data_IF_152473886059
#
_entry.id   IF_152473886059
#
_cell.length_a   1.000
_cell.length_b   1.000
_cell.length_c   1.000
_cell.angle_alpha   90.00
_cell.angle_beta   90.00
_cell.angle_gamma   90.00
#
_symmetry.space_group_name_H-M   'P 1'
#
loop_
_entity.id
_entity.type
_entity.pdbx_description
1 polymer ?
#
# COMPACT_ATOMS: atom_id res chain seq x y z
N UNK A 1 24.87 -0.69 -7.87
CA UNK A 1 23.25 -0.55 -6.61
C UNK A 1 22.91 0.95 -6.00
N UNK A 2 23.54 2.33 -5.90
CA UNK A 2 23.35 3.12 -5.72
C UNK A 2 22.11 4.22 -6.39
N UNK A 3 21.58 3.64 -7.79
CA UNK A 3 20.69 4.16 -8.32
C UNK A 3 19.20 3.45 -7.72
N UNK A 4 19.22 2.55 -7.21
CA UNK A 4 17.88 1.62 -6.89
C UNK A 4 17.27 2.36 -5.54
N UNK A 5 17.84 2.40 -5.03
CA UNK A 5 17.64 3.45 -3.60
C UNK A 5 16.77 4.96 -4.11
N UNK A 6 16.89 5.43 -4.44
CA UNK A 6 15.65 6.70 -5.27
C UNK A 6 14.84 6.39 -5.98
N UNK A 7 15.21 5.58 -6.68
CA UNK A 7 13.90 5.07 -7.77
C UNK A 7 13.21 4.15 -6.62
N UNK A 8 13.28 3.75 -5.75
CA UNK A 8 12.61 2.70 -4.73
C UNK A 8 11.71 3.61 -3.92
N UNK A 9 12.56 4.94 -3.24
CA UNK A 9 11.71 6.16 -2.50
C UNK A 9 10.98 6.97 -3.30
N UNK A 10 11.05 7.31 -4.74
CA UNK A 10 10.37 8.07 -5.77
C UNK A 10 8.56 6.88 -5.80
N UNK A 11 9.00 5.59 -6.54
CA UNK A 11 8.15 4.73 -6.19
C UNK A 11 6.87 4.63 -4.87
N UNK A 12 7.70 4.42 -3.84
CA UNK A 12 6.69 4.65 -2.89
C UNK A 12 6.16 5.79 -2.48
N UNK A 13 6.73 6.81 -2.48
CA UNK A 13 6.23 8.65 -2.38
C UNK A 13 4.95 8.51 -3.45
N UNK A 14 5.19 7.97 -4.99
CA UNK A 14 3.92 7.72 -5.71
C UNK A 14 3.14 7.05 -5.65
N UNK A 15 3.12 5.68 -5.05
CA UNK A 15 1.98 5.17 -4.30
C UNK A 15 1.29 5.44 -3.18
N UNK A 16 2.15 6.24 -1.93
CA UNK A 16 1.41 6.94 -0.87
C UNK A 16 0.89 7.99 -1.39
N UNK A 17 0.53 9.09 -2.40
CA UNK A 17 -0.01 10.25 -3.04
C UNK A 17 -0.82 9.81 -3.70
N UNK A 18 -0.95 8.33 -4.52
CA UNK A 18 -2.44 7.72 -5.06
C UNK A 18 -2.83 7.57 -4.19
N UNK A 19 -2.84 6.99 -2.84
CA UNK A 19 -3.51 6.52 -1.73
C UNK A 19 -4.28 7.76 -1.22
N UNK A 20 -3.58 8.58 -1.26
CA UNK A 20 -4.12 9.87 -0.85
C UNK A 20 -5.24 10.20 -1.23
N UNK A 21 -5.02 10.27 -3.09
CA UNK A 21 -6.53 10.82 -3.77
C UNK A 21 -7.51 9.84 -3.96
N UNK A 22 -7.14 8.44 -3.40
CA UNK A 22 -8.17 7.42 -3.70
C UNK A 22 -9.16 7.78 -2.38
N UNK A 23 -8.81 8.19 -1.23
CA UNK A 23 -9.51 8.11 -0.46
C UNK A 23 -9.98 9.44 -0.65
N UNK A 24 -9.17 10.41 -0.75
CA UNK A 24 -10.12 11.82 -0.83
C UNK A 24 -11.46 11.79 -2.17
N UNK A 25 -10.90 10.75 -3.21
CA UNK A 25 -12.05 10.59 -4.26
C UNK A 25 -12.90 9.86 -3.59
N UNK A 26 -12.50 8.56 -3.05
CA UNK A 26 -13.80 7.42 -2.48
C UNK A 26 -14.66 8.29 -1.09
N UNK A 27 -14.11 9.30 -0.52
CA UNK A 27 -15.09 10.12 0.66
C UNK A 27 -15.92 11.13 -0.37
N UNK A 28 -15.43 11.62 -1.07
CA UNK A 28 -16.47 12.54 -2.34
C UNK A 28 -17.34 11.66 -3.01
N UNK A 29 -16.98 10.47 -3.43
CA UNK A 29 -18.00 9.58 -3.75
C UNK A 29 -19.09 9.50 -2.49
N UNK A 30 -18.55 9.27 -1.55
CA UNK A 30 -19.52 8.84 -0.34
C UNK A 30 -20.69 10.12 0.23
N UNK A 31 -20.03 11.19 -0.34
CA UNK A 31 -20.74 12.50 0.26
C UNK A 31 -21.87 12.58 -1.12
N UNK A 32 -21.13 12.09 -1.93
CA UNK A 32 -22.27 12.29 -3.52
C UNK A 32 -23.62 11.08 -3.40
N UNK A 33 -23.24 9.92 -3.23
CA UNK A 33 -24.17 9.06 -2.65
C UNK A 33 -25.04 9.51 -1.84
N UNK A 34 -25.00 9.69 -0.57
CA UNK A 34 -25.82 10.22 0.59
C UNK A 34 -26.76 11.68 -0.20
N UNK A 35 -26.59 12.09 -0.86
CA UNK A 35 -27.02 13.04 -1.92
C UNK A 35 -27.96 12.07 -2.47
N UNK A 36 -27.20 11.25 -3.44
CA UNK A 36 -28.32 10.29 -4.55
C UNK A 36 -29.64 9.59 -3.34
N UNK A 37 -29.29 9.18 -2.52
CA UNK A 37 -30.26 8.66 -1.05
C UNK A 37 -31.82 9.97 -1.11
N UNK A 38 -31.39 11.13 -1.23
CA UNK A 38 -32.32 12.39 -1.26
C UNK A 38 -33.15 12.16 -2.46
N UNK A 39 -33.43 11.59 -3.28
CA UNK A 39 -33.34 11.38 -4.99
C UNK A 39 -34.88 10.04 -4.37
N UNK A 40 -35.92 10.17 -5.42
CA UNK A 40 -37.05 9.73 -5.09
C UNK A 40 -37.26 8.27 -5.54
N UNK A 41 -35.91 8.00 -6.43
CA UNK A 41 -35.48 6.60 -7.29
C UNK A 41 -34.24 6.14 -6.13
N UNK A 42 -34.05 6.37 -5.29
CA UNK A 42 -33.69 5.98 -4.09
C UNK A 42 -34.07 4.62 -3.15
N UNK A 43 -35.19 4.39 -3.09
CA UNK A 43 -36.44 3.94 -2.40
C UNK A 43 -36.23 2.11 -3.38
N UNK A 44 -35.86 2.31 -4.51
CA UNK A 44 -35.32 1.30 -5.69
C UNK A 44 -34.18 0.67 -5.66
N UNK A 45 -33.23 1.58 -5.75
CA UNK A 45 -31.79 1.53 -6.04
C UNK A 45 -31.05 1.64 -4.53
N UNK A 46 -31.36 1.76 -3.41
CA UNK A 46 -30.67 1.83 -2.35
C UNK A 46 -29.89 0.63 -1.65
N UNK A 47 -30.27 -0.30 -2.58
CA UNK A 47 -29.25 -1.87 -1.83
C UNK A 47 -28.18 -1.37 -2.87
N UNK A 48 -27.87 -1.10 -3.94
CA UNK A 48 -26.88 -0.89 -5.07
C UNK A 48 -26.29 0.39 -4.36
N UNK A 49 -26.78 1.74 -3.76
CA UNK A 49 -25.91 2.86 -3.65
C UNK A 49 -25.23 2.25 -1.76
N UNK A 50 -26.02 1.31 -1.32
CA UNK A 50 -25.95 0.92 -0.04
C UNK A 50 -24.42 0.02 -0.47
N UNK A 51 -24.50 -0.82 -1.37
CA UNK A 51 -22.76 -1.61 -1.73
C UNK A 51 -22.11 -0.92 -2.30
N UNK A 52 -22.30 -0.05 -3.07
CA UNK A 52 -21.44 0.95 -3.28
C UNK A 52 -20.33 1.48 -2.46
N UNK A 53 -21.28 2.42 -1.46
CA UNK A 53 -20.84 3.01 -0.24
C UNK A 53 -20.08 1.66 0.54
N UNK A 54 -20.57 0.41 0.79
CA UNK A 54 -19.57 -0.20 2.24
C UNK A 54 -18.60 -0.71 1.23
N UNK A 55 -18.44 -0.87 -0.28
CA UNK A 55 -16.97 -1.19 -1.15
C UNK A 55 -15.79 0.33 -1.38
N UNK A 56 -16.71 1.47 -0.84
CA UNK A 56 -15.45 2.14 -0.93
C UNK A 56 -15.03 2.65 0.83
N UNK A 57 -15.88 2.62 1.65
CA UNK A 57 -15.82 2.34 2.90
C UNK A 57 -14.49 1.11 3.26
N UNK A 58 -14.67 0.12 2.78
CA UNK A 58 -13.56 -0.90 2.88
C UNK A 58 -12.64 -0.93 2.05
N UNK A 59 -12.47 -0.09 1.22
CA UNK A 59 -11.45 0.97 0.08
C UNK A 59 -10.54 1.67 1.05
N UNK A 60 -11.53 2.76 1.97
CA UNK A 60 -10.46 3.36 2.45
C UNK A 60 -10.10 2.91 3.78
N UNK A 61 -10.30 2.03 4.36
CA UNK A 61 -9.95 1.06 5.43
C UNK A 61 -8.85 0.68 5.07
N UNK A 62 -8.33 0.20 4.04
CA UNK A 62 -7.80 -0.70 3.40
C UNK A 62 -6.39 0.32 3.02
N UNK A 63 -7.31 1.40 2.35
CA UNK A 63 -5.49 2.44 2.06
C UNK A 63 -4.88 2.71 3.26
N UNK A 64 -6.20 2.74 4.47
CA UNK A 64 -5.10 3.53 6.16
C UNK A 64 -4.64 2.09 6.23
N UNK A 65 -4.61 1.26 6.20
CA UNK A 65 -3.61 0.32 6.96
C UNK A 65 -2.86 -0.25 6.10
N UNK A 66 -3.00 0.23 4.57
CA UNK A 66 -1.83 0.21 3.34
C UNK A 66 -0.60 1.29 3.81
N UNK A 67 -1.02 2.78 4.55
CA UNK A 67 -0.10 3.40 4.60
C UNK A 67 0.54 3.03 6.54
N UNK A 68 0.15 2.67 7.34
CA UNK A 68 0.37 1.99 8.58
C UNK A 68 1.38 0.88 7.99
N UNK A 69 1.33 -0.08 7.59
CA UNK A 69 2.00 -1.02 6.85
C UNK A 69 3.79 -0.82 6.42
N UNK A 70 3.36 0.31 5.31
CA UNK A 70 4.03 1.04 4.63
C UNK A 70 5.21 1.39 5.35
N UNK A 71 4.53 2.51 6.35
CA UNK A 71 5.50 3.30 7.32
C UNK A 71 6.32 2.10 7.84
N UNK A 72 5.73 1.03 8.75
CA UNK A 72 6.20 -0.37 9.27
C UNK A 72 7.68 -1.01 8.42
N UNK A 73 6.90 -1.15 7.27
CA UNK A 73 8.20 -1.83 6.04
C UNK A 73 9.32 -1.26 6.28
N UNK A 74 9.11 0.62 5.83
CA UNK A 74 10.42 1.87 5.64
C UNK A 74 10.95 1.50 6.86
N UNK A 75 10.44 1.49 8.16
CA UNK A 75 10.82 1.46 9.60
C UNK A 75 11.89 0.27 9.40
N UNK A 76 11.12 -0.56 9.47
CA UNK A 76 12.26 -2.24 9.38
C UNK A 76 13.04 -1.79 8.48
N UNK A 77 13.27 -1.47 7.13
CA UNK A 77 13.69 -1.42 6.26
C UNK A 77 15.29 -0.48 6.71
N UNK A 78 14.79 0.38 7.36
CA UNK A 78 16.21 1.67 7.64
C UNK A 78 16.79 0.63 8.66
N UNK A 79 16.35 0.44 9.66
CA UNK A 79 16.83 -0.46 10.60
C UNK A 79 17.88 -1.37 10.21
N UNK A 80 17.76 -2.35 9.29
CA UNK A 80 18.07 -3.35 8.78
C UNK A 80 19.57 -3.01 7.88
N UNK A 81 19.03 -1.59 7.22
CA UNK A 81 20.29 -0.86 6.52
C UNK A 81 21.35 -0.58 7.59
N UNK A 82 20.88 -0.13 8.57
CA UNK A 82 22.01 0.63 9.55
C UNK A 82 22.43 -0.79 10.47
N UNK A 83 21.83 -2.09 10.59
CA UNK A 83 22.55 -2.89 10.88
C UNK A 83 23.94 -4.05 9.74
N UNK A 84 23.57 -3.71 8.52
CA UNK A 84 24.39 -3.67 7.68
C UNK A 84 25.61 -2.92 7.67
N UNK A 85 25.77 -1.84 7.89
CA UNK A 85 26.82 -0.82 7.67
C UNK A 85 27.19 -1.49 8.80
N UNK A 86 27.20 -1.09 10.32
CA UNK A 86 27.22 -1.42 11.11
C UNK A 86 28.18 -2.81 11.23
N UNK A 87 27.94 -3.64 10.96
CA UNK A 87 28.38 -5.39 10.50
C UNK A 87 29.91 -5.16 9.54
N UNK A 88 29.35 -4.18 8.70
CA UNK A 88 30.46 -4.12 7.56
C UNK A 88 31.74 -3.38 8.26
N UNK A 89 31.13 -2.50 9.26
CA UNK A 89 31.99 -1.55 9.53
C UNK A 89 33.27 -2.50 10.77
N UNK A 90 32.41 -3.09 11.75
CA UNK A 90 33.32 -3.66 12.56
C UNK A 90 33.96 -5.28 12.00
N UNK A 91 33.82 -5.48 10.62
CA UNK A 91 35.01 -6.21 9.72
C UNK A 91 35.84 -5.69 9.00
N UNK A 92 35.92 -4.65 9.02
CA UNK A 92 37.33 -3.45 8.26
C UNK A 92 37.77 -3.21 9.26
N UNK A 93 37.30 -2.96 10.86
CA UNK A 93 38.21 -2.40 11.76
C UNK A 93 39.12 -4.03 12.25
N UNK A 94 38.61 -5.20 11.94
CA UNK A 94 39.23 -5.87 12.33
C UNK A 94 40.04 -7.00 11.67
N UNK A 95 40.22 -6.35 10.21
CA UNK A 95 42.29 -6.83 9.35
C UNK A 95 41.85 -8.39 9.09
N UNK A 96 40.68 -8.63 8.55
CA UNK A 96 40.65 -10.00 8.39
C UNK A 96 41.47 -10.33 6.72
N UNK A 97 42.08 -11.30 6.63
CA UNK A 97 42.66 -11.55 5.28
C UNK A 97 41.26 -11.28 3.98
N UNK A 98 41.96 -10.81 2.60
CA UNK A 98 41.15 -10.13 1.74
C UNK A 98 40.01 -10.97 1.21
N UNK A 99 40.48 -12.08 1.05
CA UNK A 99 39.04 -13.30 0.60
C UNK A 99 38.28 -13.97 1.65
N UNK A 100 38.44 -13.54 2.98
CA UNK A 100 37.88 -14.30 4.14
C UNK A 100 36.83 -12.65 4.13
N UNK A 101 37.48 -10.98 3.66
CA UNK A 101 36.53 -10.48 3.81
C UNK A 101 35.56 -10.09 2.77
N UNK A 102 36.05 -10.33 1.60
CA UNK A 102 35.20 -10.53 0.22
C UNK A 102 34.42 -11.31 0.67
N UNK A 103 34.54 -12.54 1.24
CA UNK A 103 33.19 -13.75 1.31
C UNK A 103 31.93 -13.35 2.22
N UNK A 104 32.66 -12.44 3.65
CA UNK A 104 31.64 -12.14 4.62
C UNK A 104 31.14 -10.98 4.59
N UNK A 105 31.84 -10.28 3.99
CA UNK A 105 30.51 -8.51 2.85
C UNK A 105 29.80 -9.44 2.36
N UNK A 106 29.94 -10.37 1.34
CA UNK A 106 28.65 -10.94 0.17
C UNK A 106 28.08 -11.44 1.48
N UNK A 107 28.27 -12.07 2.29
CA UNK A 107 27.01 -13.08 3.06
C UNK A 107 26.29 -11.96 4.27
N UNK A 108 26.78 -10.78 4.35
CA UNK A 108 26.25 -9.77 5.20
C UNK A 108 25.20 -9.13 4.28
N UNK A 109 25.50 -9.00 2.93
CA UNK A 109 24.91 -8.15 1.93
C UNK A 109 23.55 -8.85 1.35
N UNK A 110 23.61 -10.25 1.45
CA UNK A 110 22.76 -11.09 0.92
C UNK A 110 22.28 -12.03 2.11
N UNK A 111 22.21 -10.62 3.07
CA UNK A 111 20.98 -11.25 4.31
C UNK A 111 21.35 -13.10 4.69
N UNK A 112 22.38 -13.50 4.38
CA UNK A 112 22.84 -14.82 5.08
C UNK A 112 23.73 -14.75 6.38
N UNK A 113 24.10 -13.68 6.85
CA UNK A 113 24.04 -13.54 8.48
C UNK A 113 23.02 -13.59 9.93
N UNK A 114 23.54 -15.00 10.66
CA UNK A 114 22.17 -15.64 11.28
C UNK A 114 20.86 -14.84 11.87
N UNK A 115 20.98 -13.53 12.52
CA UNK A 115 19.87 -12.51 12.35
C UNK A 115 19.39 -11.98 11.51
N UNK A 116 19.93 -11.51 10.23
CA UNK A 116 19.16 -11.01 9.02
C UNK A 116 18.47 -11.70 8.22
N UNK A 117 18.34 -12.90 8.12
CA UNK A 117 17.58 -14.05 7.21
C UNK A 117 16.36 -13.60 8.04
N UNK A 118 16.15 -13.84 9.02
CA UNK A 118 14.32 -13.42 9.67
C UNK A 118 14.37 -12.21 9.57
N UNK A 119 15.01 -11.37 9.76
CA UNK A 119 14.28 -9.90 9.68
C UNK A 119 14.37 -9.88 7.91
N UNK A 120 14.77 -9.94 6.83
CA UNK A 120 14.70 -10.13 5.27
C UNK A 120 12.87 -10.75 5.59
N UNK A 121 13.42 -12.00 5.81
CA UNK A 121 12.24 -12.28 6.09
C UNK A 121 10.55 -11.69 6.41
N UNK A 122 10.53 -11.19 6.88
CA UNK A 122 10.17 -10.50 7.63
C UNK A 122 9.64 -8.89 7.11
N UNK A 123 10.56 -8.86 6.61
CA UNK A 123 10.54 -7.51 5.44
C UNK A 123 9.40 -7.90 4.30
N UNK A 124 9.74 -9.18 3.72
CA UNK A 124 9.33 -9.32 2.65
C UNK A 124 7.86 -10.02 3.03
N UNK A 125 7.54 -10.15 3.95
CA UNK A 125 6.29 -10.17 4.42
C UNK A 125 5.41 -9.10 4.86
N UNK A 126 5.97 -7.74 5.17
CA UNK A 126 5.47 -6.63 5.12
C UNK A 126 5.34 -6.06 3.84
N UNK A 127 6.09 -6.17 2.89
CA UNK A 127 6.17 -5.49 1.41
C UNK A 127 4.87 -6.66 0.82
N UNK A 128 4.65 -7.37 0.86
CA UNK A 128 3.45 -8.69 0.41
C UNK A 128 1.87 -7.79 1.18
N UNK A 129 2.25 -7.83 2.30
CA UNK A 129 1.14 -7.30 3.11
C UNK A 129 0.26 -5.34 2.48
N UNK A 130 2.32 -4.93 2.34
CA UNK A 130 1.89 -4.05 1.51
C UNK A 130 1.36 -3.52 0.15
N UNK A 131 1.40 -4.76 -0.73
CA UNK A 131 0.83 -4.80 -2.27
C UNK A 131 -0.58 -5.22 -2.02
N UNK A 132 -0.62 -5.94 -1.46
CA UNK A 132 -2.19 -6.46 -0.65
C UNK A 132 -3.08 -5.44 -0.27
N UNK A 133 -2.99 -4.68 0.05
CA UNK A 133 -3.70 -3.74 0.70
C UNK A 133 -3.51 -2.08 -0.18
N UNK A 134 -2.16 -2.10 -0.91
CA UNK A 134 -2.20 -1.20 -2.30
C UNK A 134 -3.63 -1.91 -3.29
N UNK A 135 -3.49 -3.35 -3.83
CA UNK A 135 -4.13 -3.75 -4.67
C UNK A 135 -5.87 -3.65 -4.38
N UNK A 136 -6.07 -3.97 -3.05
CA UNK A 136 -7.72 -4.23 -2.78
C UNK A 136 -7.88 -2.42 -2.76
N UNK A 137 -7.55 -2.16 -1.82
CA UNK A 137 -7.95 -0.28 -2.16
C UNK A 137 -8.21 0.39 -3.88
N UNK A 138 -7.33 -0.28 -4.73
CA UNK A 138 -7.30 -0.14 -6.41
C UNK A 138 -8.27 -1.30 -7.21
N UNK A 139 -8.77 -1.86 -6.33
CA UNK A 139 -9.74 -2.90 -6.78
C UNK A 139 -10.85 -2.39 -5.82
N UNK A 140 -11.17 -1.95 -4.63
CA UNK A 140 -12.60 -1.20 -4.24
C UNK A 140 -12.50 0.42 -4.76
N UNK A 141 -12.23 0.78 -4.94
CA UNK A 141 -12.06 2.32 -5.93
C UNK A 141 -12.66 1.91 -7.24
N UNK A 142 -12.06 1.15 -8.01
CA UNK A 142 -12.64 0.89 -9.86
C UNK A 142 -14.24 0.34 -9.32
N UNK A 143 -14.18 -0.93 -8.21
CA UNK A 143 -15.90 -1.77 -8.55
C UNK A 143 -16.40 -0.93 -7.94
N UNK A 144 -16.71 0.23 -6.68
CA UNK A 144 -17.19 1.33 -6.39
C UNK A 144 -17.63 2.07 -7.08
N UNK A 145 -16.65 2.31 -7.77
CA UNK A 145 -17.24 3.55 -9.09
C UNK A 145 -17.98 2.93 -10.15
N UNK A 146 -18.21 1.57 -10.51
CA UNK A 146 -18.96 1.57 -11.21
C UNK A 146 -20.05 1.56 -11.03
N UNK A 147 -20.29 0.42 -9.22
CA UNK A 147 -21.57 0.33 -8.77
C UNK A 147 -22.24 1.66 -8.77
N UNK A 148 -21.17 2.53 -8.25
CA UNK A 148 -21.91 3.79 -7.97
C UNK A 148 -22.72 4.32 -9.25
N UNK A 149 -21.74 4.70 -10.39
CA UNK A 149 -22.41 4.81 -11.86
C UNK A 149 -23.45 4.39 -12.23
N UNK A 150 -23.49 2.85 -12.34
CA UNK A 150 -24.80 1.75 -12.49
C UNK A 150 -26.18 2.44 -11.68
N UNK A 151 -25.93 2.40 -10.57
CA UNK A 151 -26.63 3.09 -9.44
C UNK A 151 -27.76 4.45 -9.74
N UNK A 152 -26.80 5.24 -10.10
CA UNK A 152 -26.92 6.65 -11.01
C UNK A 152 -27.33 6.09 -11.94
N UNK A 153 -27.35 6.21 -12.97
CA UNK A 153 -27.57 5.89 -14.52
C UNK A 153 -29.41 5.08 -14.48
N UNK A 154 -29.41 4.38 -13.40
CA UNK A 154 -30.84 3.63 -13.38
C UNK A 154 -31.89 4.60 -12.59
N UNK A 155 -31.20 5.30 -11.81
CA UNK A 155 -31.80 6.29 -11.14
C UNK A 155 -32.68 7.34 -12.18
N UNK A 156 -31.23 8.04 -13.15
CA UNK A 156 -31.51 9.12 -14.10
C UNK A 156 -32.73 8.65 -15.28
N UNK A 157 -32.84 7.08 -15.63
CA UNK A 157 -33.63 6.67 -16.63
C UNK A 157 -34.93 6.39 -15.89
N UNK A 158 -35.55 6.30 -14.70
CA UNK A 158 -36.84 6.26 -13.59
C UNK A 158 -37.07 7.80 -13.68
N UNK A 159 -35.92 9.09 -13.49
CA UNK A 159 -36.35 10.25 -13.51
C UNK A 159 -37.13 10.97 -14.94
N UNK A 160 -36.42 10.26 -15.78
CA UNK A 160 -36.74 10.80 -17.15
C UNK A 160 -37.99 10.52 -18.33
N UNK A 161 -38.80 9.52 -17.08
CA UNK A 161 -39.80 8.32 -17.70
C UNK A 161 -41.17 8.67 -17.35
#
# INVERSE_FOLDING_TARGET
MRETRPLAQASQQHTDQSLIWQIGLMGGGLYGLSRLVETPCATREAVWIGIAGAIWVVGILSAVLGRVVSREHTNQDAFLSVQKIQAVETLLLRNPDAEELGHTLLDIMNDRHLDMKQRAARLKALGRWEDVFYYATNAAFAAGVIVAFQAAARCLMVTIR
#
